data_IF_536363694249
#
_entry.id   IF_536363694249
#
_cell.length_a   1.000
_cell.length_b   1.000
_cell.length_c   1.000
_cell.angle_alpha   90.00
_cell.angle_beta   90.00
_cell.angle_gamma   90.00
#
_symmetry.space_group_name_H-M   'P 1'
#
loop_
_entity.id
_entity.type
_entity.pdbx_description
1 polymer ?
#
# COMPACT_ATOMS: atom_id res chain seq x y z
N UNK A 1 6.96 -14.37 1.96
CA UNK A 1 6.15 -13.61 1.54
C UNK A 1 6.65 -12.00 2.45
N UNK A 2 6.43 -10.97 1.69
CA UNK A 2 6.75 -9.94 1.84
C UNK A 2 5.44 -9.39 1.75
N UNK A 3 5.39 -7.90 2.40
CA UNK A 3 4.37 -6.89 2.52
C UNK A 3 5.02 -5.24 2.30
N UNK A 4 3.87 -4.46 1.37
CA UNK A 4 4.13 -3.32 1.65
C UNK A 4 3.49 -2.76 2.26
N UNK A 5 3.32 -1.63 3.47
CA UNK A 5 2.39 -1.26 4.43
C UNK A 5 2.25 0.37 4.05
N UNK A 6 1.03 0.69 3.62
CA UNK A 6 0.76 2.09 3.61
C UNK A 6 0.02 2.68 4.32
N UNK A 7 0.15 3.49 5.61
CA UNK A 7 -0.02 4.67 6.56
C UNK A 7 -0.27 5.80 5.95
N UNK A 8 -1.40 6.37 6.34
CA UNK A 8 -1.80 7.95 6.11
C UNK A 8 -2.49 8.44 6.81
N UNK A 9 -2.37 9.60 7.01
CA UNK A 9 -2.77 10.39 7.71
C UNK A 9 -3.96 11.12 6.45
N UNK A 10 -4.92 11.37 6.31
CA UNK A 10 -5.91 11.78 5.48
C UNK A 10 -6.82 12.71 6.40
N UNK A 11 -6.66 13.79 5.34
CA UNK A 11 -7.98 14.61 5.30
C UNK A 11 -9.08 14.43 5.14
N UNK A 12 -10.50 14.34 6.36
CA UNK A 12 -11.35 14.16 6.31
C UNK A 12 -12.53 14.69 4.75
N UNK A 13 -12.32 15.16 4.09
CA UNK A 13 -12.69 15.30 3.30
C UNK A 13 -12.26 15.19 1.83
N UNK A 14 -11.01 14.05 2.12
CA UNK A 14 -10.62 13.39 0.92
C UNK A 14 -10.82 11.88 1.02
N UNK A 15 -11.54 11.42 2.21
CA UNK A 15 -11.92 10.22 2.74
C UNK A 15 -13.37 9.70 1.51
N UNK A 16 -13.90 10.70 1.31
CA UNK A 16 -14.82 10.38 0.42
C UNK A 16 -14.60 9.79 -0.76
N UNK A 17 -13.51 10.38 -1.71
CA UNK A 17 -12.74 10.19 -2.45
C UNK A 17 -12.01 8.86 -2.82
N UNK A 18 -11.24 8.75 -1.73
CA UNK A 18 -10.56 7.53 -1.60
C UNK A 18 -11.21 6.35 -1.53
N UNK A 19 -12.21 6.13 -0.65
CA UNK A 19 -12.80 5.24 -0.90
C UNK A 19 -13.46 4.74 -1.93
N UNK A 20 -14.22 5.66 -2.91
CA UNK A 20 -14.66 5.72 -4.38
C UNK A 20 -13.64 5.07 -5.10
N UNK A 21 -12.24 5.62 -4.64
CA UNK A 21 -10.82 4.32 -5.23
C UNK A 21 -10.55 3.41 -5.38
N UNK A 22 -10.44 3.13 -3.98
CA UNK A 22 -10.50 1.81 -3.05
C UNK A 22 -10.70 0.16 -4.32
N UNK A 23 -11.78 0.24 -4.79
CA UNK A 23 -12.22 -1.51 -5.67
C UNK A 23 -11.27 -1.04 -7.11
N UNK A 24 -10.78 -0.06 -7.35
CA UNK A 24 -10.06 0.41 -8.85
C UNK A 24 -8.48 0.14 -8.52
N UNK A 25 -7.89 0.55 -7.04
CA UNK A 25 -6.74 0.38 -6.94
C UNK A 25 -6.21 -1.23 -6.43
N UNK A 26 -7.54 -2.07 -5.60
CA UNK A 26 -7.59 -3.40 -5.40
C UNK A 26 -7.62 -4.24 -6.83
N UNK A 27 -8.13 -3.61 -7.66
CA UNK A 27 -8.47 -4.50 -9.10
C UNK A 27 -7.14 -4.17 -10.05
N UNK A 28 -5.98 -3.09 -9.84
CA UNK A 28 -4.91 -2.61 -10.50
C UNK A 28 -4.24 -3.66 -10.31
N UNK A 29 -3.77 -4.71 -8.78
CA UNK A 29 -2.91 -5.08 -8.44
C UNK A 29 -2.84 -7.13 -8.94
N UNK A 30 -4.37 -7.15 -9.86
CA UNK A 30 -4.37 -7.95 -10.57
C UNK A 30 -3.55 -7.87 -12.31
N UNK A 31 -2.41 -9.31 -11.85
CA UNK A 31 -1.28 -9.43 -12.90
C UNK A 31 -0.21 -8.74 -12.39
N UNK A 32 -0.35 -7.87 -11.46
CA UNK A 32 1.22 -7.87 -10.99
C UNK A 32 2.47 -8.75 -10.74
N UNK A 33 3.65 -8.56 -11.06
CA UNK A 33 4.57 -9.78 -10.74
C UNK A 33 4.65 -9.55 -9.51
N UNK A 34 4.52 -11.42 -8.61
CA UNK A 34 4.95 -11.97 -7.53
C UNK A 34 3.68 -11.31 -6.68
N UNK A 35 2.54 -9.99 -6.97
CA UNK A 35 1.57 -9.57 -5.93
C UNK A 35 0.56 -11.16 -5.39
N UNK A 36 0.55 -11.40 -4.32
CA UNK A 36 -0.34 -12.02 -3.76
C UNK A 36 -1.66 -12.11 -3.38
N UNK A 37 -1.83 -11.10 -2.32
CA UNK A 37 -2.99 -10.85 -1.76
C UNK A 37 -2.77 -9.36 -1.41
N UNK A 38 -3.81 -8.31 -1.29
CA UNK A 38 -3.96 -7.32 -1.07
C UNK A 38 -5.04 -6.84 -0.05
N UNK A 39 -5.08 -5.92 0.88
CA UNK A 39 -6.23 -5.18 1.72
C UNK A 39 -6.08 -3.71 1.98
N UNK A 40 -7.47 -3.30 1.72
CA UNK A 40 -7.40 -1.92 1.50
C UNK A 40 -8.54 -1.42 2.61
N UNK A 41 -8.00 -0.72 3.92
CA UNK A 41 -8.97 -0.11 4.63
C UNK A 41 -9.89 0.76 4.04
N UNK A 42 -11.55 0.99 4.62
CA UNK A 42 -11.91 2.28 4.13
C UNK A 42 -11.35 3.52 4.75
N UNK A 43 -10.86 3.70 5.52
CA UNK A 43 -10.14 4.97 5.46
C UNK A 43 -8.50 5.12 5.01
N UNK A 44 -8.57 4.06 3.73
CA UNK A 44 -7.31 4.38 2.97
C UNK A 44 -6.15 3.77 3.11
N UNK A 45 -5.88 2.81 4.26
CA UNK A 45 -4.62 2.21 4.52
C UNK A 45 -4.49 0.61 3.81
N UNK A 46 -3.64 0.80 3.45
CA UNK A 46 -3.21 -0.92 2.70
C UNK A 46 -2.08 -1.59 3.37
N UNK A 47 -2.37 -2.95 2.63
CA UNK A 47 -1.29 -3.95 3.16
C UNK A 47 -0.78 -4.64 1.63
N UNK A 48 -0.14 -4.61 0.88
CA UNK A 48 0.09 -5.69 -0.39
C UNK A 48 1.16 -6.56 0.21
N UNK A 49 0.60 -7.54 -0.38
CA UNK A 49 1.63 -9.03 -0.05
C UNK A 49 2.11 -9.67 -1.24
N UNK A 50 3.66 -9.95 -1.41
CA UNK A 50 3.97 -10.22 -2.47
C UNK A 50 4.89 -11.95 -1.85
N UNK A 51 4.89 -12.29 -2.89
CA UNK A 51 5.76 -13.61 -2.89
C UNK A 51 7.04 -13.46 -2.53
N UNK A 52 7.77 -12.57 -3.08
CA UNK A 52 8.90 -12.34 -3.07
C UNK A 52 9.46 -10.88 -2.29
N UNK A 53 10.62 -10.55 -1.88
CA UNK A 53 11.21 -9.24 -1.28
C UNK A 53 11.37 -8.29 -2.72
N UNK A 54 12.17 -8.90 -3.41
CA UNK A 54 12.30 -8.01 -4.90
C UNK A 54 11.17 -7.32 -5.35
N UNK A 55 9.77 -8.40 -5.56
CA UNK A 55 8.36 -7.87 -6.29
C UNK A 55 8.07 -6.75 -5.60
N UNK A 56 8.07 -6.91 -3.93
CA UNK A 56 7.66 -6.07 -3.05
C UNK A 56 8.20 -4.56 -3.11
N UNK A 57 9.57 -4.97 -3.05
CA UNK A 57 10.67 -3.49 -3.10
C UNK A 57 10.22 -2.54 -4.56
N UNK A 58 10.15 -3.72 -5.55
CA UNK A 58 9.68 -3.30 -7.02
C UNK A 58 8.40 -1.81 -6.85
N UNK A 59 7.51 -2.82 -5.96
CA UNK A 59 6.18 -1.99 -5.95
C UNK A 59 6.47 -0.69 -4.91
N UNK A 60 7.08 -1.25 -3.87
CA UNK A 60 7.13 0.01 -3.02
C UNK A 60 7.92 1.40 -3.75
N UNK A 61 9.16 1.17 -4.75
CA UNK A 61 9.87 2.50 -5.07
C UNK A 61 8.62 2.89 -6.00
N UNK A 62 8.13 2.19 -7.12
CA UNK A 62 7.21 2.57 -8.16
C UNK A 62 6.29 3.21 -7.65
N UNK A 63 5.93 3.37 -6.75
CA UNK A 63 4.65 4.08 -6.15
C UNK A 63 5.63 5.27 -5.54
N UNK A 64 6.64 5.12 -5.15
CA UNK A 64 7.51 6.35 -4.74
C UNK A 64 7.60 7.43 -5.75
N UNK A 65 8.18 6.69 -6.95
CA UNK A 65 8.44 7.45 -7.93
C UNK A 65 7.58 7.77 -8.65
N UNK A 66 6.25 7.56 -8.56
CA UNK A 66 5.27 8.30 -9.54
C UNK A 66 4.75 9.13 -8.48
N UNK A 67 4.79 9.62 -7.15
CA UNK A 67 4.52 10.51 -6.30
C UNK A 67 2.78 9.40 -5.69
N UNK A 68 2.73 8.43 -5.62
CA UNK A 68 1.49 8.31 -5.33
C UNK A 68 1.28 8.06 -3.04
N UNK A 69 2.33 7.98 -3.11
CA UNK A 69 2.40 7.83 -1.53
C UNK A 69 2.31 9.54 -0.85
N UNK A 70 2.53 10.74 -1.64
CA UNK A 70 1.92 12.02 -0.86
C UNK A 70 1.55 12.45 -1.42
N UNK A 71 0.13 13.16 -1.34
CA UNK A 71 -0.92 13.74 -2.16
C UNK A 71 -1.31 14.78 -1.36
N UNK A 72 -1.56 16.23 -2.26
CA UNK A 72 -2.52 16.69 -1.17
C UNK A 72 -4.05 16.25 -0.38
N UNK A 73 -3.84 16.83 1.12
CA UNK A 73 -4.40 16.39 1.78
C UNK A 73 -4.32 14.98 2.50
N UNK A 74 -3.25 14.39 1.85
CA UNK A 74 -2.69 12.86 2.49
C UNK A 74 -1.16 12.88 2.62
N UNK A 75 -0.79 12.98 3.90
CA UNK A 75 0.58 12.69 4.44
C UNK A 75 0.59 11.38 4.48
N UNK A 76 1.76 10.78 4.34
CA UNK A 76 2.65 9.18 4.15
C UNK A 76 2.78 9.12 5.74
N UNK A 77 2.21 7.97 6.91
CA UNK A 77 2.62 7.99 8.26
C UNK A 77 3.59 7.25 8.33
N UNK A 78 3.00 5.81 7.15
CA UNK A 78 4.03 4.31 6.95
C UNK A 78 4.04 4.08 5.98
N UNK A 79 5.01 3.99 5.16
CA UNK A 79 5.60 3.14 3.77
C UNK A 79 7.36 2.37 4.19
N UNK A 80 6.38 1.15 4.08
CA UNK A 80 7.65 0.18 4.85
C UNK A 80 7.58 -1.07 3.37
N UNK A 81 8.01 -2.07 3.65
CA UNK A 81 8.52 -3.25 3.15
C UNK A 81 9.14 -4.14 4.48
N UNK A 82 8.27 -5.16 4.72
CA UNK A 82 8.53 -5.65 5.71
C UNK A 82 7.89 -7.77 5.66
N UNK A 83 8.97 -8.66 5.68
CA UNK A 83 8.22 -9.86 5.65
C UNK A 83 7.56 -10.22 6.72
N UNK A 84 6.39 -11.24 6.46
CA UNK A 84 5.20 -11.29 6.49
C UNK A 84 5.70 -12.73 7.83
N UNK A 85 4.75 -12.73 8.50
CA UNK A 85 5.34 -13.47 9.82
C UNK A 85 7.12 -13.24 10.61
N UNK A 86 7.56 -12.45 10.29
CA UNK A 86 8.25 -12.38 11.32
C UNK A 86 7.93 -11.64 12.32
N UNK A 87 7.96 -12.02 13.33
CA UNK A 87 7.85 -11.13 14.80
C UNK A 87 8.57 -10.39 14.92
N UNK A 88 7.94 -9.11 15.71
CA UNK A 88 8.96 -7.95 15.93
C UNK A 88 10.25 -8.61 17.08
N UNK A 89 11.07 -9.18 17.15
CA UNK A 89 12.08 -8.92 17.58
C UNK A 89 12.22 -7.39 18.81
N UNK A 90 11.44 -7.56 19.54
CA UNK A 90 11.47 -6.76 20.76
C UNK A 90 12.48 -6.30 21.39
#
# INVERSE_FOLDING_TARGET
MWAVIGVWDIAPEKLGELRAQVPLMASSKVGTPGFVHGTWTLDGHMIQVYADEASARRYHDDMLAKGFTEQPGVRCVVWAVAEVGAESQV
#
